data_IF_333042670150
#
_entry.id   IF_333042670150
#
_cell.length_a   1.000
_cell.length_b   1.000
_cell.length_c   1.000
_cell.angle_alpha   90.00
_cell.angle_beta   90.00
_cell.angle_gamma   90.00
#
_symmetry.space_group_name_H-M   'P 1'
#
loop_
_entity.id
_entity.type
_entity.pdbx_description
1 polymer ?
#
# COMPACT_ATOMS: atom_id res chain seq x y z
N UNK A 1 -4.54 26.33 -17.16
CA UNK A 1 -4.45 24.85 -16.59
C UNK A 1 -6.11 24.75 -15.98
N UNK A 2 -6.19 23.64 -16.29
CA UNK A 2 -7.50 22.91 -15.21
C UNK A 2 -7.09 22.57 -14.10
N UNK A 3 -7.99 22.09 -12.97
CA UNK A 3 -7.86 22.29 -11.69
C UNK A 3 -7.17 20.68 -11.70
N UNK A 4 -6.20 20.08 -10.97
CA UNK A 4 -5.26 19.39 -10.83
C UNK A 4 -4.74 18.87 -12.10
N UNK A 5 -4.25 19.51 -13.12
CA UNK A 5 -3.44 19.16 -14.45
C UNK A 5 -2.46 18.91 -14.67
N UNK A 6 -1.69 19.70 -13.52
CA UNK A 6 -0.18 19.74 -12.75
C UNK A 6 -0.02 18.37 -12.68
N UNK A 7 -0.57 17.88 -11.40
CA UNK A 7 -0.56 17.06 -10.98
C UNK A 7 -0.81 15.34 -12.06
N UNK A 8 -2.30 15.48 -12.15
CA UNK A 8 -2.35 14.72 -13.41
C UNK A 8 -1.43 14.05 -14.72
N UNK A 9 -0.80 15.46 -15.19
CA UNK A 9 0.53 14.77 -16.16
C UNK A 9 2.14 14.52 -15.31
N UNK A 10 1.89 15.11 -14.20
CA UNK A 10 2.86 14.04 -13.07
C UNK A 10 2.89 12.73 -12.88
N UNK A 11 1.22 12.25 -12.61
CA UNK A 11 1.32 10.63 -12.67
C UNK A 11 1.67 10.16 -14.16
N UNK A 12 0.43 10.55 -15.58
CA UNK A 12 0.53 10.17 -16.45
C UNK A 12 1.63 10.08 -16.72
N UNK A 13 3.01 11.01 -16.77
CA UNK A 13 4.44 10.85 -17.02
C UNK A 13 5.05 9.68 -16.33
N UNK A 14 4.52 9.17 -15.29
CA UNK A 14 5.08 8.17 -13.90
C UNK A 14 6.24 8.85 -12.92
N UNK A 15 6.26 10.14 -12.85
CA UNK A 15 6.74 10.76 -11.34
C UNK A 15 6.28 10.46 -10.59
N UNK A 16 4.80 10.36 -10.60
CA UNK A 16 4.12 10.34 -9.21
C UNK A 16 3.27 8.75 -9.43
N UNK A 17 3.34 7.95 -7.97
CA UNK A 17 1.57 7.19 -8.55
C UNK A 17 0.58 7.77 -8.10
N UNK A 18 -0.52 6.77 -8.50
CA UNK A 18 -1.97 7.53 -7.85
C UNK A 18 -2.19 7.59 -6.35
N UNK A 19 -1.73 7.25 -5.60
CA UNK A 19 -1.28 7.53 -4.09
C UNK A 19 -0.76 8.82 -4.07
N UNK A 20 0.23 8.93 -4.62
CA UNK A 20 0.54 10.14 -4.40
C UNK A 20 0.28 11.35 -5.12
N UNK A 21 -0.60 11.08 -5.81
CA UNK A 21 -1.72 12.25 -6.87
C UNK A 21 -2.83 13.08 -5.71
N UNK A 22 -3.41 11.61 -5.35
CA UNK A 22 -4.39 12.02 -4.27
C UNK A 22 -3.82 12.54 -3.09
N UNK A 23 -2.67 12.46 -2.81
CA UNK A 23 -1.90 13.16 -1.54
C UNK A 23 -2.14 14.57 -1.87
N UNK A 24 -1.52 15.09 -2.81
CA UNK A 24 -1.69 16.33 -3.19
C UNK A 24 -2.49 16.85 -2.74
N UNK A 25 -3.98 16.36 -3.13
CA UNK A 25 -5.26 17.13 -2.72
C UNK A 25 -5.49 16.85 -1.73
N UNK A 26 -5.29 16.11 -0.70
CA UNK A 26 -5.73 15.67 0.95
C UNK A 26 -4.70 16.84 1.53
N UNK A 27 -3.51 17.28 0.71
CA UNK A 27 -2.23 17.57 1.37
C UNK A 27 -3.39 19.51 1.68
N UNK A 28 -3.23 20.46 0.23
CA UNK A 28 -4.22 21.40 -0.49
C UNK A 28 -5.79 21.64 1.25
N UNK A 29 -6.21 20.69 1.14
CA UNK A 29 -7.53 20.41 1.85
C UNK A 29 -6.98 20.05 3.34
N UNK A 30 -6.61 19.67 3.76
CA UNK A 30 -5.67 19.57 5.27
C UNK A 30 -6.19 20.83 6.06
N UNK A 31 -6.91 20.32 7.32
CA UNK A 31 -7.33 20.77 8.50
C UNK A 31 -6.56 21.11 9.59
N UNK A 32 -5.98 19.85 10.06
CA UNK A 32 -5.43 19.65 11.25
C UNK A 32 -4.19 18.98 11.09
N UNK A 33 -3.14 19.68 11.73
CA UNK A 33 -1.90 19.44 11.52
C UNK A 33 -1.22 17.89 11.67
N UNK A 34 -2.29 16.81 12.13
CA UNK A 34 -2.46 15.45 11.76
C UNK A 34 -2.89 15.17 10.57
N UNK A 35 -3.60 15.51 9.89
CA UNK A 35 -3.90 15.64 8.65
C UNK A 35 -2.94 15.75 7.43
N UNK A 36 -2.39 16.83 7.59
CA UNK A 36 -1.34 17.91 7.24
C UNK A 36 0.55 16.51 7.08
N UNK A 37 0.11 16.20 8.38
CA UNK A 37 1.34 14.83 8.40
C UNK A 37 1.03 13.56 7.53
N UNK A 38 -0.35 13.57 7.63
CA UNK A 38 -0.47 12.31 7.06
C UNK A 38 -0.40 12.23 5.36
N UNK A 39 -1.34 13.45 4.79
CA UNK A 39 -0.72 13.97 3.70
C UNK A 39 0.39 14.03 3.01
N UNK A 40 1.45 14.50 3.68
CA UNK A 40 2.74 14.74 3.80
C UNK A 40 3.89 13.71 3.41
N UNK A 41 3.55 12.62 4.18
CA UNK A 41 3.86 11.30 4.47
C UNK A 41 3.34 10.11 2.85
N UNK A 42 1.72 10.42 2.60
CA UNK A 42 1.54 9.94 1.53
C UNK A 42 2.19 10.46 0.43
N UNK A 43 2.10 11.63 0.29
CA UNK A 43 2.90 12.51 -1.06
C UNK A 43 4.38 11.98 -0.70
N UNK A 44 5.03 11.67 0.28
CA UNK A 44 6.40 10.87 0.30
C UNK A 44 6.15 9.42 -0.24
N UNK A 45 5.47 8.78 -0.73
CA UNK A 45 5.19 7.83 -1.56
C UNK A 45 5.16 6.39 -0.31
N UNK A 46 4.67 6.21 0.83
CA UNK A 46 4.78 5.52 1.38
C UNK A 46 3.40 4.81 1.51
N UNK A 47 2.24 5.13 0.92
CA UNK A 47 1.62 3.77 0.35
C UNK A 47 2.48 3.24 -0.34
N UNK A 48 2.97 3.69 -1.65
CA UNK A 48 3.43 2.65 -2.70
C UNK A 48 4.99 1.80 -2.18
N UNK A 49 5.85 2.57 -1.12
CA UNK A 49 6.67 1.73 -0.12
C UNK A 49 5.87 0.24 0.26
N UNK A 50 4.79 0.61 0.86
CA UNK A 50 4.35 -0.55 1.84
C UNK A 50 3.47 -1.78 0.75
N UNK A 51 3.16 -1.21 -0.03
CA UNK A 51 2.07 -2.21 -1.44
C UNK A 51 2.98 -2.55 -1.76
N UNK A 52 4.51 -1.68 -2.23
CA UNK A 52 5.43 -2.88 -3.31
C UNK A 52 6.41 -3.80 -2.12
N UNK A 53 6.52 -3.42 -0.59
CA UNK A 53 7.17 -4.35 0.14
C UNK A 53 5.95 -5.71 0.38
N UNK A 54 4.78 -5.41 0.41
CA UNK A 54 4.15 -6.76 0.35
C UNK A 54 3.55 -7.52 -0.70
N UNK A 55 3.88 -6.65 -2.48
CA UNK A 55 3.73 -7.49 -3.63
C UNK A 55 4.84 -7.93 -3.62
N UNK A 56 6.31 -7.93 -3.00
CA UNK A 56 7.76 -8.53 -3.42
C UNK A 56 7.54 -9.96 -2.43
N UNK A 57 6.77 -9.60 -1.32
CA UNK A 57 6.70 -10.78 -0.46
C UNK A 57 5.77 -11.93 -1.39
N UNK A 58 5.04 -11.42 -2.06
CA UNK A 58 3.54 -12.29 -2.72
C UNK A 58 4.45 -12.88 -3.70
N UNK A 59 5.65 -12.26 -4.38
CA UNK A 59 6.11 -13.19 -5.36
C UNK A 59 6.88 -14.20 -5.12
N UNK A 60 7.94 -13.68 -3.73
CA UNK A 60 8.87 -14.62 -2.99
C UNK A 60 7.81 -16.23 -3.10
N UNK A 61 6.32 -15.69 -2.19
CA UNK A 61 5.87 -17.10 -1.96
C UNK A 61 5.34 -17.80 -3.72
N UNK A 62 5.10 -17.29 -4.49
CA UNK A 62 4.78 -17.86 -5.84
C UNK A 62 6.23 -18.54 -6.60
N UNK A 63 7.41 -17.53 -6.58
CA UNK A 63 8.77 -18.26 -6.80
C UNK A 63 8.49 -19.58 -6.03
N UNK A 64 8.33 -19.81 -4.94
CA UNK A 64 8.83 -20.95 -3.64
C UNK A 64 7.40 -22.16 -4.08
N UNK A 65 6.25 -21.56 -4.63
CA UNK A 65 5.00 -22.46 -4.98
C UNK A 65 5.81 -23.33 -6.57
N UNK A 66 5.83 -22.39 -7.27
CA UNK A 66 6.54 -22.52 -8.74
C UNK A 66 7.56 -23.47 -8.52
N UNK A 67 8.86 -23.29 -8.15
CA UNK A 67 9.98 -24.47 -7.69
C UNK A 67 9.54 -25.88 -6.82
N UNK A 68 8.41 -25.78 -5.69
CA UNK A 68 8.29 -26.99 -5.63
C UNK A 68 7.25 -27.67 -6.50
N UNK A 69 6.37 -27.55 -7.63
CA UNK A 69 5.70 -27.91 -8.20
C UNK A 69 7.04 -28.70 -9.52
N UNK A 70 7.78 -27.62 -9.74
CA UNK A 70 9.20 -28.08 -10.60
C UNK A 70 9.37 -28.85 -10.54
N UNK A 71 10.32 -29.29 -9.05
CA UNK A 71 11.60 -29.85 -8.59
C UNK A 71 11.07 -30.97 -7.43
N UNK A 72 10.03 -31.86 -7.90
CA UNK A 72 9.18 -32.73 -7.15
C UNK A 72 9.96 -34.05 -7.12
N UNK A 73 10.51 -34.45 -8.17
CA UNK A 73 11.23 -35.63 -7.99
C UNK A 73 12.26 -35.65 -8.21
N UNK A 74 13.34 -33.88 -8.15
CA UNK A 74 15.14 -33.99 -7.54
C UNK A 74 15.29 -34.27 -6.60
N UNK A 75 14.40 -34.15 -5.27
CA UNK A 75 14.98 -34.66 -3.88
C UNK A 75 15.07 -33.06 -3.76
N UNK A 76 15.17 -32.24 -3.94
CA UNK A 76 15.94 -30.67 -3.39
C UNK A 76 14.67 -30.58 -2.14
N UNK A 77 15.70 -29.78 -1.61
CA UNK A 77 15.07 -29.05 -0.06
C UNK A 77 14.35 -28.14 -0.05
N UNK A 78 12.77 -28.36 -0.37
CA UNK A 78 11.97 -27.57 -0.67
C UNK A 78 11.26 -26.77 0.46
N UNK A 79 10.81 -25.70 0.69
CA UNK A 79 10.30 -24.77 1.73
C UNK A 79 8.75 -25.42 1.82
N UNK A 80 8.75 -25.83 3.21
CA UNK A 80 7.39 -27.01 3.52
C UNK A 80 6.43 -25.88 3.67
N UNK A 81 5.51 -26.79 2.84
CA UNK A 81 3.93 -25.88 2.78
C UNK A 81 3.29 -24.59 4.39
N UNK A 82 3.84 -25.73 5.33
CA UNK A 82 3.31 -24.56 6.21
C UNK A 82 4.33 -23.22 6.70
N UNK A 83 5.41 -23.39 6.12
CA UNK A 83 6.03 -22.46 6.22
C UNK A 83 5.88 -21.09 5.30
N UNK A 84 5.50 -21.56 4.02
CA UNK A 84 4.65 -20.63 3.25
C UNK A 84 3.23 -20.07 3.52
N UNK A 85 2.00 -20.93 4.16
CA UNK A 85 1.10 -20.70 4.50
C UNK A 85 0.99 -19.37 5.85
N UNK A 86 2.71 -19.79 6.50
CA UNK A 86 2.45 -18.81 7.48
C UNK A 86 2.81 -17.66 7.16
N UNK A 87 3.76 -16.88 6.01
CA UNK A 87 3.91 -16.14 5.61
C UNK A 87 2.97 -15.61 4.44
N UNK A 88 1.79 -16.47 4.13
CA UNK A 88 0.29 -15.85 3.45
C UNK A 88 -0.65 -15.39 4.00
N UNK A 89 -0.52 -15.88 5.73
CA UNK A 89 -1.34 -15.32 6.20
C UNK A 89 -0.64 -13.98 7.45
N UNK A 90 0.49 -13.57 7.07
CA UNK A 90 1.63 -12.77 7.70
C UNK A 90 0.98 -11.44 6.66
N UNK A 91 1.22 -11.78 5.25
CA UNK A 91 0.77 -10.95 4.25
C UNK A 91 -0.74 -10.01 4.51
N UNK A 92 -1.81 -11.43 4.01
CA UNK A 92 -2.90 -11.03 4.51
C UNK A 92 -3.27 -10.07 5.91
N UNK A 93 -2.42 -10.29 7.24
CA UNK A 93 -3.13 -9.79 8.31
C UNK A 93 -2.20 -8.36 8.36
N UNK A 94 -1.15 -7.65 7.41
CA UNK A 94 -0.46 -6.49 6.99
C UNK A 94 -1.68 -6.12 5.99
N UNK A 95 -2.31 -6.44 5.27
CA UNK A 95 -3.16 -5.55 4.45
C UNK A 95 -4.27 -5.33 5.20
N UNK A 96 -4.72 -6.47 5.84
CA UNK A 96 -5.88 -6.03 7.07
C UNK A 96 -5.65 -4.93 7.51
N UNK A 97 -4.77 -4.55 8.50
CA UNK A 97 -4.11 -3.67 8.92
C UNK A 97 -3.83 -2.26 8.29
N UNK A 98 -3.33 -2.47 7.16
CA UNK A 98 -3.51 -1.34 6.37
C UNK A 98 -4.73 -0.78 6.01
N UNK A 99 -5.99 -1.54 5.40
CA UNK A 99 -7.05 -1.22 5.72
C UNK A 99 -7.79 -0.62 6.59
N UNK A 100 -7.54 -0.99 7.76
CA UNK A 100 -7.93 -0.36 8.96
C UNK A 100 -7.98 0.71 9.04
N UNK A 101 -6.44 1.07 9.06
CA UNK A 101 -5.65 2.39 9.14
C UNK A 101 -6.09 3.55 8.33
N UNK A 102 -6.78 3.05 6.69
CA UNK A 102 -7.49 3.94 6.34
C UNK A 102 -8.43 4.32 7.04
N UNK A 103 -9.50 3.31 7.41
CA UNK A 103 -10.73 3.86 7.98
C UNK A 103 -10.82 4.58 9.50
N UNK A 104 -9.31 4.97 9.85
CA UNK A 104 -9.24 5.71 11.07
C UNK A 104 -8.89 6.85 10.40
N UNK A 105 -7.95 7.38 9.30
CA UNK A 105 -7.56 7.81 8.07
C UNK A 105 -8.81 9.33 7.88
N UNK A 106 -10.00 8.27 7.40
CA UNK A 106 -11.00 9.36 6.85
C UNK A 106 -11.57 10.15 8.02
N UNK A 107 -11.43 9.22 9.30
CA UNK A 107 -12.29 10.28 10.38
C UNK A 107 -11.45 10.86 10.68
N UNK A 108 -9.94 11.29 10.70
CA UNK A 108 -9.18 11.84 10.79
C UNK A 108 -9.05 13.30 9.59
N UNK A 109 -9.19 12.52 8.48
CA UNK A 109 -9.20 13.81 7.24
C UNK A 109 -10.49 14.69 7.40
N UNK A 110 -11.74 13.92 7.76
CA UNK A 110 -12.79 14.63 7.49
C UNK A 110 -13.19 15.43 9.30
N UNK A 111 -12.78 15.20 10.13
CA UNK A 111 -13.15 15.52 11.20
C UNK A 111 -14.44 14.91 11.72
N UNK A 112 -14.42 14.82 13.33
CA UNK A 112 -15.95 14.74 13.39
C UNK A 112 -17.02 15.83 13.64
N UNK A 113 -17.72 15.18 12.52
CA UNK A 113 -18.81 16.47 12.09
C UNK A 113 -19.46 16.38 13.41
N UNK A 114 -19.32 17.23 14.12
CA UNK A 114 -20.45 17.74 15.28
C UNK A 114 -21.51 18.59 14.51
N UNK A 115 -22.60 18.13 14.50
CA UNK A 115 -23.64 18.43 13.99
C UNK A 115 -24.27 19.26 15.36
N UNK A 116 -24.36 20.84 15.69
CA UNK A 116 -25.41 21.42 17.04
C UNK A 116 -26.46 21.34 16.44
#
# INVERSE_FOLDING_TARGET
AEPGEFTKRAFLNGRIDLSQAEAVIDLVRSKTEQSLKIAARNLQGNVKKEIKRLKEMIIDVVVQLEASVDFIEEDLEITPYRKLTKKVKGIKAELEELISDEKKGEIIKNGVKAAY
#
